data_IF_665361744365
#
_entry.id   IF_665361744365
#
_cell.length_a   1.000
_cell.length_b   1.000
_cell.length_c   1.000
_cell.angle_alpha   90.00
_cell.angle_beta   90.00
_cell.angle_gamma   90.00
#
_symmetry.space_group_name_H-M   'P 1'
#
loop_
_entity.id
_entity.type
_entity.pdbx_description
1 polymer ?
#
# COMPACT_ATOMS: atom_id res chain seq x y z
N UNK A 1 7.69 -18.66 -28.06
CA UNK A 1 6.95 -18.85 -27.28
C UNK A 1 7.26 -17.76 -26.01
N UNK A 2 6.50 -16.33 -26.08
CA UNK A 2 6.79 -15.63 -24.84
C UNK A 2 6.73 -16.37 -23.47
N UNK A 3 7.82 -15.67 -23.14
CA UNK A 3 8.28 -16.52 -21.41
C UNK A 3 7.04 -16.10 -20.42
N UNK A 4 6.40 -17.65 -19.95
CA UNK A 4 5.28 -17.19 -19.12
C UNK A 4 5.78 -16.38 -17.53
N UNK A 5 6.94 -16.01 -17.62
CA UNK A 5 7.57 -15.26 -16.56
C UNK A 5 7.08 -13.35 -16.03
N UNK A 6 6.51 -12.93 -17.74
CA UNK A 6 5.96 -11.74 -17.42
C UNK A 6 4.60 -11.57 -16.83
N UNK A 7 3.93 -12.40 -17.20
CA UNK A 7 2.28 -12.60 -16.84
C UNK A 7 2.06 -12.84 -15.17
N UNK A 8 3.11 -13.61 -14.59
CA UNK A 8 3.14 -13.93 -13.47
C UNK A 8 3.61 -12.67 -12.73
N UNK A 9 4.64 -11.78 -12.91
CA UNK A 9 5.17 -10.63 -12.33
C UNK A 9 3.48 -9.75 -12.36
N UNK A 10 3.15 -9.34 -13.34
CA UNK A 10 1.91 -8.03 -13.34
C UNK A 10 0.93 -8.80 -12.18
N UNK A 11 0.60 -9.95 -12.29
CA UNK A 11 -0.20 -10.77 -11.31
C UNK A 11 0.34 -10.43 -10.09
N UNK A 12 2.15 -10.36 -9.29
CA UNK A 12 1.96 -9.89 -8.25
C UNK A 12 2.44 -8.65 -8.21
N UNK A 13 2.53 -7.46 -8.96
CA UNK A 13 2.40 -6.12 -8.62
C UNK A 13 0.91 -5.63 -8.97
N UNK A 14 -0.14 -6.14 -9.26
CA UNK A 14 -1.29 -5.31 -8.91
C UNK A 14 -2.31 -5.29 -7.73
N UNK A 15 -1.66 -5.78 -6.79
CA UNK A 15 -2.27 -5.63 -5.69
C UNK A 15 -1.79 -4.54 -4.94
N UNK A 16 -0.76 -4.09 -5.16
CA UNK A 16 -0.12 -2.76 -4.36
C UNK A 16 -0.50 -1.43 -5.53
N UNK A 17 -0.04 -1.31 -6.92
CA UNK A 17 -0.26 -0.91 -7.89
C UNK A 17 -1.51 -0.34 -8.16
N UNK A 18 -2.56 -1.59 -8.39
CA UNK A 18 -3.77 -1.38 -9.29
C UNK A 18 -4.96 -1.23 -8.29
N UNK A 19 -4.78 -1.68 -6.90
CA UNK A 19 -5.98 -1.88 -5.85
C UNK A 19 -5.36 -0.68 -4.48
N UNK A 20 -4.39 -0.89 -4.24
CA UNK A 20 -3.95 0.01 -3.28
C UNK A 20 -3.40 1.36 -3.25
N UNK A 21 -2.68 1.28 -3.89
CA UNK A 21 -2.57 3.23 -4.45
C UNK A 21 -3.97 4.14 -5.11
N UNK A 22 -4.86 3.48 -6.16
CA UNK A 22 -5.72 4.53 -6.42
C UNK A 22 -7.24 4.46 -5.54
N UNK A 23 -7.18 3.05 -4.46
CA UNK A 23 -8.10 3.54 -3.52
C UNK A 23 -7.64 4.26 -2.86
N UNK A 24 -6.63 4.10 -1.90
CA UNK A 24 -5.84 4.99 -1.34
C UNK A 24 -6.47 6.89 -1.18
N UNK A 25 -6.42 7.07 -2.88
CA UNK A 25 -6.21 8.27 -3.40
C UNK A 25 -7.88 8.44 -3.39
N UNK A 26 -8.84 7.57 -4.09
CA UNK A 26 -10.36 7.95 -3.70
C UNK A 26 -10.56 8.08 -2.98
N UNK A 27 -10.16 7.30 -1.16
CA UNK A 27 -10.65 7.17 -0.15
C UNK A 27 -9.98 9.15 0.44
N UNK A 28 -8.84 9.42 -0.03
CA UNK A 28 -8.77 11.13 0.11
C UNK A 28 -9.66 11.67 -0.52
N UNK A 29 -9.97 11.81 -1.51
CA UNK A 29 -11.14 12.26 -2.69
C UNK A 29 -12.18 12.45 -1.75
N UNK A 30 -12.58 11.42 -1.57
CA UNK A 30 -14.05 11.62 -0.90
C UNK A 30 -14.15 11.73 0.27
N UNK A 31 -13.03 11.91 1.35
CA UNK A 31 -12.83 12.67 2.63
C UNK A 31 -12.73 13.75 2.41
N UNK A 32 -12.24 14.54 0.96
CA UNK A 32 -12.07 16.12 0.64
C UNK A 32 -13.57 16.23 -0.24
N UNK A 33 -14.16 15.32 -0.34
CA UNK A 33 -15.69 15.94 -0.92
C UNK A 33 -16.92 15.73 0.00
N UNK A 34 -16.85 14.75 0.59
CA UNK A 34 -17.38 15.10 2.07
C UNK A 34 -17.49 16.03 2.98
N UNK A 35 -16.22 16.99 2.91
CA UNK A 35 -15.96 17.90 3.67
C UNK A 35 -16.87 19.27 2.43
N UNK A 36 -16.40 19.17 1.89
CA UNK A 36 -16.73 20.44 1.15
C UNK A 36 -18.72 20.86 0.92
N UNK A 37 -18.86 19.23 0.75
CA UNK A 37 -20.73 19.20 0.85
C UNK A 37 -20.71 19.65 2.10
N UNK A 38 -20.16 19.16 3.17
CA UNK A 38 -20.62 19.56 4.80
C UNK A 38 -20.38 20.89 4.29
N UNK A 39 -19.80 21.88 4.27
CA UNK A 39 -19.45 23.14 4.89
C UNK A 39 -20.39 23.68 4.03
N UNK A 40 -20.65 23.56 2.57
CA UNK A 40 -21.29 24.08 1.51
C UNK A 40 -22.56 24.60 1.98
N UNK A 41 -23.15 23.86 2.84
CA UNK A 41 -24.45 23.35 3.61
C UNK A 41 -24.64 24.53 4.97
N UNK A 42 -23.69 24.28 5.87
CA UNK A 42 -23.38 25.03 6.72
C UNK A 42 -23.05 26.52 6.88
N UNK A 43 -24.05 27.23 7.41
CA UNK A 43 -24.07 28.71 8.05
C UNK A 43 -22.60 28.60 9.24
N UNK A 44 -22.38 29.90 8.78
CA UNK A 44 -21.03 29.79 9.89
C UNK A 44 -21.29 31.32 10.54
N UNK A 45 -21.39 30.94 12.02
CA UNK A 45 -21.83 32.27 12.93
C UNK A 45 -20.93 32.30 13.22
N UNK A 46 -20.33 33.32 13.23
CA UNK A 46 -19.19 34.46 14.04
C UNK A 46 -19.24 34.31 15.45
N UNK A 47 -20.41 34.81 15.70
CA UNK A 47 -20.77 35.02 17.21
C UNK A 47 -20.47 34.09 18.12
N UNK A 48 -20.76 32.87 17.59
CA UNK A 48 -20.57 31.13 18.26
C UNK A 48 -19.46 30.51 17.79
N UNK A 49 -18.38 30.63 17.09
CA UNK A 49 -17.10 30.22 16.17
C UNK A 49 -17.88 28.55 15.61
N UNK A 50 -19.05 28.60 15.47
CA UNK A 50 -19.31 26.92 15.49
C UNK A 50 -20.59 27.31 13.85
N UNK A 51 -20.34 26.24 13.10
CA UNK A 51 -21.55 25.94 12.09
C UNK A 51 -22.65 25.46 12.45
N UNK A 52 -23.54 26.30 12.19
CA UNK A 52 -24.94 26.11 12.07
C UNK A 52 -25.85 25.51 11.26
N UNK A 53 -26.87 24.84 10.81
CA UNK A 53 -27.79 24.34 9.96
C UNK A 53 -28.84 24.80 10.55
N UNK A 54 -29.53 25.37 9.61
CA UNK A 54 -30.89 25.76 9.92
C UNK A 54 -32.02 24.79 9.24
N UNK A 55 -32.94 24.32 10.19
CA UNK A 55 -33.75 22.82 9.00
C UNK A 55 -35.37 23.48 9.33
N UNK A 56 -36.28 23.26 8.63
CA UNK A 56 -37.66 23.22 8.66
C UNK A 56 -38.05 22.39 8.99
N UNK A 57 -38.64 21.95 9.84
CA UNK A 57 -39.53 20.74 10.43
C UNK A 57 -40.04 20.44 11.94
N UNK A 58 -40.50 19.58 12.68
CA UNK A 58 -41.30 19.66 13.30
C UNK A 58 -40.68 19.73 14.52
N UNK A 59 -41.15 20.34 15.55
CA UNK A 59 -40.37 20.52 17.14
C UNK A 59 -40.40 19.58 18.07
N UNK A 60 -41.54 18.21 18.15
CA UNK A 60 -42.03 17.36 18.46
C UNK A 60 -42.48 16.23 18.08
N UNK A 61 -42.00 14.67 18.21
CA UNK A 61 -42.57 13.81 17.43
C UNK A 61 -43.88 13.94 17.51
N UNK A 62 -44.74 13.77 16.03
CA UNK A 62 -45.96 13.37 15.98
C UNK A 62 -46.50 14.83 15.98
N UNK A 63 -45.73 16.00 15.85
CA UNK A 63 -46.13 17.47 15.28
C UNK A 63 -47.04 17.71 14.08
N UNK A 64 -48.22 18.21 14.32
CA UNK A 64 -48.99 18.86 12.97
C UNK A 64 -47.80 19.44 12.02
N UNK A 65 -48.51 19.50 10.84
CA UNK A 65 -47.66 20.27 10.12
C UNK A 65 -47.22 22.23 9.88
N UNK A 66 -48.72 22.74 10.76
CA UNK A 66 -49.12 23.53 11.49
C UNK A 66 -47.87 24.64 11.92
N UNK A 67 -46.93 23.54 12.90
CA UNK A 67 -46.89 23.63 14.01
C UNK A 67 -44.97 23.47 13.69
N UNK A 68 -44.36 23.29 12.44
CA UNK A 68 -43.37 22.83 11.91
C UNK A 68 -42.26 24.70 12.12
N UNK A 69 -41.54 24.84 12.38
CA UNK A 69 -39.95 26.10 12.70
C UNK A 69 -39.08 25.22 12.00
N UNK A 70 -38.67 27.12 12.09
CA UNK A 70 -36.95 26.83 11.59
C UNK A 70 -36.14 26.46 12.96
N UNK A 71 -35.77 25.52 13.02
CA UNK A 71 -35.07 24.88 14.47
C UNK A 71 -33.34 24.84 13.59
N UNK A 72 -32.68 25.95 14.59
CA UNK A 72 -30.85 26.12 14.35
C UNK A 72 -30.19 25.45 15.14
N UNK A 73 -29.42 24.30 14.54
CA UNK A 73 -28.39 23.56 15.11
C UNK A 73 -27.20 24.50 15.10
N UNK A 74 -26.86 23.93 16.29
CA UNK A 74 -25.24 24.40 16.27
C UNK A 74 -24.39 23.00 16.37
N UNK A 75 -23.67 22.54 15.29
CA UNK A 75 -22.92 21.50 15.27
C UNK A 75 -21.27 21.70 15.61
N UNK A 76 -20.92 20.54 16.02
CA UNK A 76 -19.73 20.35 16.50
C UNK A 76 -19.01 19.16 16.01
N UNK A 77 -18.76 19.56 15.21
CA UNK A 77 -17.56 17.83 14.59
C UNK A 77 -16.63 17.73 14.84
N UNK A 78 -16.80 16.30 15.56
CA UNK A 78 -15.43 15.54 15.44
C UNK A 78 -14.55 15.03 14.78
N UNK A 79 -13.34 15.56 14.27
CA UNK A 79 -12.77 15.38 13.09
C UNK A 79 -11.94 14.25 13.37
N UNK A 80 -12.09 13.45 14.43
CA UNK A 80 -10.63 12.65 14.77
C UNK A 80 -11.06 11.27 13.72
N UNK A 81 -12.34 11.37 13.18
CA UNK A 81 -12.19 10.27 12.22
C UNK A 81 -11.94 10.64 10.69
N UNK A 82 -11.93 11.84 10.62
CA UNK A 82 -11.57 12.54 9.16
C UNK A 82 -9.85 12.47 9.47
N UNK A 83 -9.31 13.10 10.38
CA UNK A 83 -7.83 13.31 10.28
C UNK A 83 -7.20 11.31 10.51
N UNK A 84 -7.90 10.47 10.70
CA UNK A 84 -7.45 8.99 10.82
C UNK A 84 -7.54 8.58 8.81
N UNK A 85 -8.57 9.01 8.39
CA UNK A 85 -8.52 8.35 6.96
C UNK A 85 -7.88 9.35 6.11
N UNK A 86 -7.30 10.16 6.80
CA UNK A 86 -6.32 11.50 5.56
C UNK A 86 -4.70 10.92 5.81
N UNK A 87 -4.98 10.35 7.04
CA UNK A 87 -3.16 9.56 7.87
C UNK A 87 -3.38 8.21 6.91
N UNK A 88 -4.62 7.54 7.00
CA UNK A 88 -3.76 6.07 6.33
C UNK A 88 -4.12 6.32 4.91
N UNK A 89 -4.76 6.90 4.21
CA UNK A 89 -4.90 7.46 2.86
C UNK A 89 -3.16 7.54 2.32
N UNK A 90 -2.65 8.96 3.01
CA UNK A 90 -0.90 9.05 2.78
C UNK A 90 -0.70 7.33 3.16
N UNK A 91 -0.75 6.88 4.50
CA UNK A 91 0.25 5.94 4.57
C UNK A 91 -0.15 4.72 3.76
N UNK A 92 -0.81 4.54 3.07
CA UNK A 92 -1.55 3.54 1.63
C UNK A 92 -0.59 3.67 1.00
N UNK A 93 -0.69 5.33 0.37
CA UNK A 93 0.09 5.37 -0.88
C UNK A 93 1.86 5.23 -0.34
N UNK A 94 2.09 5.21 0.68
CA UNK A 94 3.45 5.17 0.81
C UNK A 94 3.58 3.69 0.62
N UNK A 95 2.49 2.80 1.68
CA UNK A 95 2.60 1.47 1.58
C UNK A 95 2.59 0.68 0.09
N UNK A 96 2.13 1.42 -0.71
CA UNK A 96 1.63 1.02 -2.25
C UNK A 96 3.03 0.79 -2.98
N UNK A 97 3.56 2.06 -2.76
CA UNK A 97 5.19 2.40 -3.43
C UNK A 97 6.00 1.62 -2.80
N UNK A 98 6.17 1.37 -1.56
CA UNK A 98 7.35 0.33 -1.11
C UNK A 98 7.09 -0.97 -1.48
N UNK A 99 5.23 -2.07 -1.79
CA UNK A 99 4.95 -2.58 -1.86
C UNK A 99 5.64 -3.10 -3.46
N UNK A 100 5.57 -2.15 -4.42
CA UNK A 100 5.75 -1.99 -5.67
C UNK A 100 7.11 -2.19 -5.55
N UNK A 101 8.06 -1.41 -5.20
CA UNK A 101 9.78 -2.00 -4.93
C UNK A 101 9.91 -3.01 -4.56
N UNK A 102 9.06 -3.78 -3.55
CA UNK A 102 9.23 -5.02 -2.69
C UNK A 102 9.33 -6.22 -3.70
N UNK A 103 7.95 -6.07 -4.28
CA UNK A 103 7.64 -7.37 -5.27
C UNK A 103 8.70 -7.12 -6.72
N UNK A 104 9.03 -5.65 -6.48
CA UNK A 104 10.57 -5.72 -8.02
C UNK A 104 11.69 -6.43 -7.42
N UNK A 105 12.10 -5.93 -6.67
CA UNK A 105 13.70 -6.35 -5.90
C UNK A 105 13.36 -8.20 -5.43
N UNK A 106 12.15 -8.15 -5.14
CA UNK A 106 12.52 -9.64 -4.50
C UNK A 106 12.15 -10.47 -6.01
N UNK A 107 11.77 -9.50 -7.78
CA UNK A 107 11.72 -10.74 -8.49
C UNK A 107 13.33 -10.80 -9.02
N UNK A 108 14.30 -9.32 -9.08
CA UNK A 108 15.61 -9.39 -8.92
C UNK A 108 16.22 -10.63 -8.15
N UNK A 109 16.90 -11.65 -8.77
CA UNK A 109 17.64 -12.85 -8.41
C UNK A 109 19.22 -12.34 -8.18
N UNK A 110 19.39 -11.01 -8.25
CA UNK A 110 20.91 -10.72 -8.54
C UNK A 110 21.19 -9.79 -7.77
N UNK A 111 21.36 -9.95 -6.24
CA UNK A 111 21.34 -9.20 -4.70
C UNK A 111 21.77 -10.04 -3.62
N UNK A 112 22.08 -9.43 -2.93
CA UNK A 112 22.73 -10.64 -1.52
C UNK A 112 21.41 -10.78 -0.97
N UNK A 113 21.48 -12.21 -0.19
CA UNK A 113 20.44 -12.52 0.41
C UNK A 113 19.98 -11.91 1.16
N UNK A 114 21.09 -11.06 1.94
CA UNK A 114 20.31 -10.37 3.13
C UNK A 114 19.81 -9.05 2.49
N UNK A 115 20.46 -8.53 1.44
CA UNK A 115 19.29 -7.30 1.00
C UNK A 115 17.85 -7.81 0.85
N UNK A 116 17.63 -8.80 -0.07
CA UNK A 116 16.17 -9.46 -0.32
C UNK A 116 15.74 -10.08 0.65
N UNK A 117 15.99 -9.98 1.84
CA UNK A 117 15.04 -10.65 3.46
C UNK A 117 15.11 -8.99 3.84
N UNK A 118 15.74 -8.20 3.71
CA UNK A 118 15.09 -7.19 4.65
C UNK A 118 14.26 -6.22 3.78
N UNK A 119 14.02 -6.76 2.24
CA UNK A 119 12.97 -5.66 1.56
C UNK A 119 11.73 -7.08 1.57
N UNK A 120 11.48 -8.10 2.22
CA UNK A 120 10.85 -8.91 2.13
C UNK A 120 10.16 -8.74 3.97
N UNK A 121 10.77 -8.48 4.71
CA UNK A 121 10.89 -7.84 6.17
C UNK A 121 9.98 -6.42 6.21
N UNK A 122 10.75 -5.92 5.10
CA UNK A 122 9.98 -4.05 5.53
C UNK A 122 8.62 -4.12 4.56
N UNK A 123 8.52 -5.34 3.45
CA UNK A 123 7.42 -4.90 2.86
C UNK A 123 6.38 -5.64 3.68
N UNK A 124 6.72 -6.47 4.07
CA UNK A 124 5.63 -7.36 4.94
C UNK A 124 4.99 -6.80 5.80
N UNK A 125 5.60 -6.75 7.20
CA UNK A 125 5.76 -5.88 8.13
C UNK A 125 4.92 -4.26 8.05
N UNK A 126 4.94 -3.62 7.10
CA UNK A 126 4.63 -3.02 6.88
C UNK A 126 3.12 -3.00 6.10
N UNK A 127 2.77 -3.87 5.06
CA UNK A 127 1.28 -4.08 5.09
C UNK A 127 0.66 -4.74 5.96
N UNK A 128 1.26 -5.61 6.62
CA UNK A 128 0.82 -5.99 8.58
C UNK A 128 0.12 -4.78 8.84
N UNK A 129 0.77 -3.99 9.26
CA UNK A 129 1.00 -2.94 10.28
C UNK A 129 -0.33 -2.30 9.70
N UNK A 130 -0.36 -1.72 8.31
CA UNK A 130 -1.26 -0.98 7.64
C UNK A 130 -2.34 -1.85 7.64
N UNK A 131 -2.69 -2.97 7.14
CA UNK A 131 -3.93 -3.72 7.25
C UNK A 131 -4.63 -3.81 8.66
N UNK A 132 -3.44 -4.08 9.63
CA UNK A 132 -4.20 -3.80 11.13
C UNK A 132 -4.69 -2.48 11.35
N UNK A 133 -3.84 -1.47 10.62
CA UNK A 133 -4.68 -0.08 11.19
C UNK A 133 -5.99 0.44 10.50
N UNK A 134 -6.14 -0.07 9.00
CA UNK A 134 -7.15 0.10 8.69
C UNK A 134 -8.51 -0.87 9.10
N UNK A 135 -8.40 -2.22 9.62
CA UNK A 135 -9.34 -2.76 10.25
C UNK A 135 -9.82 -2.05 11.76
N UNK A 136 -8.33 -1.59 12.21
CA UNK A 136 -8.91 -1.29 13.70
C UNK A 136 -9.96 0.29 13.84
N UNK A 137 -8.89 1.03 12.60
CA UNK A 137 -9.96 2.47 12.56
C UNK A 137 -11.21 1.64 11.98
N UNK A 138 -11.35 1.06 10.75
CA UNK A 138 -12.95 0.88 10.62
C UNK A 138 -13.59 -0.11 11.83
N UNK A 139 -13.36 -0.53 12.37
CA UNK A 139 -13.49 -0.82 13.76
C UNK A 139 -14.05 -0.14 15.03
N UNK A 140 -13.18 0.75 15.16
CA UNK A 140 -13.26 2.13 15.84
C UNK A 140 -14.46 2.89 15.46
N UNK A 141 -14.34 3.50 14.06
CA UNK A 141 -15.51 4.21 13.95
C UNK A 141 -16.89 3.78 13.86
N UNK A 142 -17.09 2.69 13.34
CA UNK A 142 -18.27 1.94 13.47
C UNK A 142 -18.39 1.40 14.98
N UNK A 143 -17.84 1.79 16.02
CA UNK A 143 -18.03 1.39 17.38
C UNK A 143 -18.43 3.04 17.93
N UNK A 144 -17.76 3.84 17.51
CA UNK A 144 -18.58 5.21 17.94
C UNK A 144 -19.99 5.92 17.16
N UNK A 145 -20.06 5.08 16.33
CA UNK A 145 -21.35 5.60 15.62
C UNK A 145 -22.91 4.33 15.86
N UNK A 146 -22.37 3.25 16.44
CA UNK A 146 -23.65 2.43 16.75
C UNK A 146 -24.17 2.94 18.44
N UNK A 147 -23.87 3.55 19.18
CA UNK A 147 -24.41 4.37 20.40
C UNK A 147 -25.14 6.00 20.33
N UNK A 148 -24.10 6.43 19.04
CA UNK A 148 -24.56 7.89 19.54
C UNK A 148 -25.35 8.92 18.10
N UNK A 149 -26.70 8.94 18.68
CA UNK A 149 -27.43 10.11 18.17
C UNK A 149 -28.85 10.25 18.88
N UNK A 150 -29.61 11.13 17.65
CA UNK A 150 -30.94 11.67 17.70
C UNK A 150 -31.86 10.49 18.18
N UNK A 151 -33.07 10.31 19.12
CA UNK A 151 -33.98 9.28 19.44
C UNK A 151 -35.35 9.97 18.96
N UNK A 152 -35.23 11.34 18.86
CA UNK A 152 -36.18 12.26 18.94
C UNK A 152 -36.39 13.85 18.12
N UNK A 153 -37.24 14.38 17.55
CA UNK A 153 -36.86 15.70 17.54
C UNK A 153 -36.64 16.51 18.51
N UNK A 154 -37.19 16.02 19.79
CA UNK A 154 -36.67 17.26 20.89
C UNK A 154 -35.06 17.22 21.35
N UNK A 155 -34.56 15.68 21.02
CA UNK A 155 -33.18 15.74 21.74
C UNK A 155 -32.56 16.82 20.42
N UNK A 156 -33.06 17.16 19.49
CA UNK A 156 -32.62 18.28 17.89
C UNK A 156 -31.94 19.37 18.92
N UNK A 157 -33.19 19.46 19.05
CA UNK A 157 -33.26 21.42 19.90
C UNK A 157 -32.70 21.30 21.52
N UNK A 158 -32.46 20.18 21.94
CA UNK A 158 -31.62 20.22 23.05
C UNK A 158 -30.40 20.70 23.14
N UNK A 159 -30.27 21.80 24.24
CA UNK A 159 -29.01 22.80 23.60
C UNK A 159 -27.50 22.56 24.41
N UNK A 160 -27.81 20.60 24.21
CA UNK A 160 -26.07 19.84 24.99
C UNK A 160 -25.80 19.69 23.98
N UNK A 161 -24.36 19.99 23.88
CA UNK A 161 -23.23 20.31 22.61
C UNK A 161 -22.68 19.60 22.41
N UNK A 162 -23.20 18.26 21.04
CA UNK A 162 -23.07 16.99 20.85
C UNK A 162 -21.83 17.07 19.82
N UNK A 163 -20.85 16.12 20.38
CA UNK A 163 -19.42 16.52 19.15
C UNK A 163 -19.77 15.16 18.57
N UNK A 164 -20.59 14.71 17.50
CA UNK A 164 -20.71 13.83 16.59
C UNK A 164 -19.60 13.91 15.24
N UNK A 165 -19.26 12.65 15.07
CA UNK A 165 -18.56 12.74 13.55
C UNK A 165 -19.37 13.68 12.87
N UNK A 166 -18.76 13.32 11.16
CA UNK A 166 -19.75 14.33 10.18
C UNK A 166 -20.56 13.09 9.24
N UNK A 167 -20.11 11.83 9.61
CA UNK A 167 -21.02 10.87 9.09
C UNK A 167 -22.49 10.35 9.82
N UNK A 168 -22.09 10.47 11.12
CA UNK A 168 -23.52 10.69 12.28
C UNK A 168 -24.15 11.89 11.83
N UNK A 169 -23.54 12.75 11.76
CA UNK A 169 -24.37 14.45 11.85
C UNK A 169 -25.38 14.48 10.53
N UNK A 170 -24.75 13.58 9.06
CA UNK A 170 -25.34 14.29 8.02
C UNK A 170 -26.63 12.91 7.91
N UNK A 171 -26.17 11.21 8.65
CA UNK A 171 -26.88 10.44 8.57
C UNK A 171 -28.11 11.05 9.29
N UNK A 172 -28.09 11.32 10.65
CA UNK A 172 -28.85 11.67 11.59
C UNK A 172 -30.06 13.19 11.03
N UNK A 173 -29.42 13.81 9.97
CA UNK A 173 -30.56 14.79 9.32
C UNK A 173 -30.85 14.35 8.39
N UNK A 174 -30.21 13.07 7.58
CA UNK A 174 -31.17 12.40 6.41
C UNK A 174 -32.40 11.41 7.03
N UNK A 175 -32.38 11.28 8.51
CA UNK A 175 -33.36 9.94 8.82
C UNK A 175 -34.50 11.22 9.63
N UNK A 176 -33.76 12.37 10.04
CA UNK A 176 -35.22 13.07 10.88
C UNK A 176 -35.59 14.32 9.56
N UNK A 177 -34.54 14.41 8.83
CA UNK A 177 -34.87 15.86 7.85
C UNK A 177 -34.74 15.42 6.11
N UNK A 178 -35.46 14.30 6.09
CA UNK A 178 -35.13 13.43 4.60
C UNK A 178 -35.38 14.53 3.94
N UNK A 179 -35.95 15.54 3.67
CA UNK A 179 -36.94 16.37 2.87
C UNK A 179 -34.77 17.16 2.17
N UNK A 180 -34.57 17.84 3.15
CA UNK A 180 -32.84 17.65 2.94
C UNK A 180 -31.76 16.70 1.88
N UNK A 181 -32.43 16.58 0.73
CA UNK A 181 -32.01 15.78 -0.55
C UNK A 181 -30.40 15.78 -0.81
N UNK A 182 -29.56 16.53 0.04
CA UNK A 182 -28.06 16.69 0.29
C UNK A 182 -27.52 15.62 1.25
N UNK A 183 -28.44 15.25 2.12
CA UNK A 183 -28.03 14.51 3.57
C UNK A 183 -27.88 13.45 3.42
N UNK A 184 -28.83 12.44 2.68
CA UNK A 184 -28.77 11.34 2.00
C UNK A 184 -27.57 11.20 1.21
N UNK A 185 -27.34 11.82 0.27
CA UNK A 185 -26.13 11.61 -0.78
C UNK A 185 -25.00 11.70 0.38
N UNK A 186 -24.73 12.63 1.19
CA UNK A 186 -23.82 13.00 2.30
C UNK A 186 -23.50 11.73 2.90
N UNK A 187 -24.30 11.37 3.37
CA UNK A 187 -24.66 10.14 4.36
C UNK A 187 -24.39 8.65 3.87
N UNK A 188 -24.76 8.72 2.97
CA UNK A 188 -24.33 7.73 1.61
C UNK A 188 -22.64 7.47 1.16
N UNK A 189 -22.25 8.44 0.65
CA UNK A 189 -20.39 8.87 0.78
C UNK A 189 -19.89 8.57 1.84
N UNK A 190 -20.57 8.95 2.84
CA UNK A 190 -19.80 8.73 3.85
C UNK A 190 -19.48 7.18 4.97
N UNK A 191 -20.15 6.64 4.23
CA UNK A 191 -20.75 5.28 4.59
C UNK A 191 -19.83 4.63 3.73
N UNK A 192 -19.79 4.90 2.69
CA UNK A 192 -18.91 4.15 1.56
C UNK A 192 -17.33 4.28 1.90
N UNK A 193 -16.78 5.56 2.57
CA UNK A 193 -15.92 5.78 2.73
C UNK A 193 -15.02 5.04 3.95
N UNK A 194 -15.64 4.66 4.70
CA UNK A 194 -16.09 3.54 5.82
C UNK A 194 -15.32 2.15 5.49
N UNK A 195 -16.73 1.77 4.72
CA UNK A 195 -16.28 0.93 3.67
C UNK A 195 -15.00 0.39 2.97
N UNK A 196 -14.62 1.33 2.64
CA UNK A 196 -13.63 1.13 1.12
C UNK A 196 -11.78 1.29 2.73
N UNK A 197 -11.99 1.40 3.55
CA UNK A 197 -11.07 1.06 4.37
C UNK A 197 -10.76 -0.43 4.49
N UNK A 198 -12.32 -1.57 4.38
CA UNK A 198 -11.93 -2.73 4.40
C UNK A 198 -11.14 -3.26 2.63
N UNK A 199 -11.59 -2.46 1.84
CA UNK A 199 -11.07 -3.04 0.62
C UNK A 199 -9.91 -2.48 0.64
N UNK A 200 -9.22 -1.42 1.35
CA UNK A 200 -7.53 -1.06 1.57
C UNK A 200 -7.17 -2.21 2.17
N UNK A 201 -7.49 -2.86 3.25
CA UNK A 201 -7.08 -3.52 4.18
C UNK A 201 -6.87 -5.11 3.44
N UNK A 202 -7.74 -5.39 2.55
CA UNK A 202 -7.82 -6.29 1.78
C UNK A 202 -6.57 -6.58 0.59
N UNK A 203 -6.69 -5.04 -0.03
CA UNK A 203 -5.71 -4.88 -1.06
C UNK A 203 -4.25 -5.55 -0.20
N UNK A 204 -4.18 -4.62 0.73
CA UNK A 204 -3.08 -5.17 1.73
C UNK A 204 -2.71 -6.62 1.88
N UNK A 205 -4.11 -7.02 2.33
CA UNK A 205 -3.70 -8.62 1.96
C UNK A 205 -3.04 -9.71 1.16
N UNK A 206 -3.70 -8.97 -0.04
CA UNK A 206 -3.15 -9.66 -1.37
C UNK A 206 -2.03 -9.39 -1.66
N UNK A 207 -1.31 -8.01 -1.15
CA UNK A 207 0.05 -7.53 -1.28
C UNK A 207 1.36 -8.33 -0.33
N UNK A 208 0.56 -9.32 0.94
CA UNK A 208 1.04 -10.02 1.71
C UNK A 208 1.61 -11.22 1.53
N UNK A 209 0.20 -11.91 0.85
CA UNK A 209 -0.43 -13.32 -0.35
C UNK A 209 0.73 -13.14 -1.57
N UNK A 210 0.94 -12.08 -2.42
CA UNK A 210 2.23 -11.82 -3.17
C UNK A 210 3.30 -11.81 -2.59
N UNK A 211 4.13 -11.23 -1.33
CA UNK A 211 4.95 -11.47 -0.90
C UNK A 211 5.28 -12.75 -0.39
N UNK A 212 4.16 -13.19 0.40
CA UNK A 212 4.27 -14.82 0.91
C UNK A 212 5.00 -15.90 -0.63
N UNK A 213 4.26 -15.57 -1.27
CA UNK A 213 4.39 -16.44 -2.66
C UNK A 213 6.18 -16.34 -3.64
N UNK A 214 6.50 -15.54 -3.18
CA UNK A 214 7.81 -14.58 -3.90
C UNK A 214 8.76 -15.49 -2.79
N UNK A 215 8.53 -15.50 -1.13
CA UNK A 215 9.24 -16.43 0.01
C UNK A 215 9.17 -17.58 -0.34
N UNK A 216 8.28 -17.98 -0.51
CA UNK A 216 7.84 -19.86 -0.67
C UNK A 216 9.15 -20.10 -1.54
N UNK A 217 9.09 -19.45 -2.95
CA UNK A 217 9.45 -19.90 -4.37
C UNK A 217 11.40 -19.59 -3.87
N UNK A 218 11.90 -18.93 -2.92
CA UNK A 218 12.96 -18.62 -2.14
C UNK A 218 13.54 -19.52 -1.44
N UNK A 219 12.52 -20.47 -0.62
CA UNK A 219 12.78 -21.42 0.19
C UNK A 219 11.85 -21.47 1.40
N UNK A 220 10.88 -20.46 1.20
CA UNK A 220 10.49 -20.54 2.55
C UNK A 220 10.39 -19.19 3.84
N UNK A 221 9.56 -19.65 5.20
CA UNK A 221 9.67 -18.69 6.21
C UNK A 221 11.01 -19.28 6.89
N UNK A 222 11.93 -20.64 6.45
CA UNK A 222 13.29 -20.49 6.46
C UNK A 222 14.22 -19.54 6.19
N UNK A 223 14.20 -19.19 4.89
CA UNK A 223 14.61 -18.52 3.83
C UNK A 223 15.16 -16.83 4.73
N UNK A 224 13.93 -16.40 5.28
CA UNK A 224 13.66 -15.56 5.78
C UNK A 224 14.28 -14.88 7.07
N UNK A 225 14.63 -16.36 7.57
CA UNK A 225 15.11 -16.62 9.00
C UNK A 225 16.40 -16.66 9.43
N UNK A 226 17.19 -16.73 7.55
CA UNK A 226 18.59 -16.93 7.87
C UNK A 226 19.02 -18.14 7.32
N UNK A 227 18.15 -19.26 7.49
CA UNK A 227 18.15 -20.41 6.27
C UNK A 227 18.84 -20.52 5.08
N UNK A 228 19.95 -21.22 4.18
CA UNK A 228 19.74 -21.44 3.11
C UNK A 228 18.73 -21.69 2.19
N UNK A 229 18.40 -20.69 1.46
CA UNK A 229 17.49 -20.76 0.44
C UNK A 229 17.42 -22.04 -0.39
N UNK A 230 16.56 -22.23 -1.24
CA UNK A 230 16.57 -23.32 -2.66
C UNK A 230 17.79 -23.50 -3.45
N UNK A 231 18.42 -22.49 -3.66
CA UNK A 231 19.26 -21.80 -4.20
C UNK A 231 20.63 -21.48 -3.55
N UNK A 232 20.28 -21.65 -1.70
CA UNK A 232 21.86 -21.63 -1.15
C UNK A 232 23.25 -22.27 -1.17
N UNK A 233 22.37 -23.25 -2.23
CA UNK A 233 23.98 -24.84 -2.49
C UNK A 233 24.78 -24.40 -4.24
N UNK A 234 24.61 -23.38 -4.93
CA UNK A 234 24.86 -22.86 -5.44
C UNK A 234 26.00 -21.38 -5.27
N UNK A 235 27.23 -21.56 -5.52
CA UNK A 235 28.21 -20.21 -5.45
C UNK A 235 27.46 -18.88 -6.22
N UNK A 236 26.71 -19.80 -7.64
CA UNK A 236 26.05 -18.47 -8.39
C UNK A 236 24.94 -19.08 -9.21
N UNK A 237 23.97 -18.36 -8.89
CA UNK A 237 22.63 -18.51 -10.03
C UNK A 237 23.56 -18.46 -11.30
N UNK A 238 24.14 -18.27 -12.13
CA UNK A 238 24.49 -18.39 -13.56
C UNK A 238 25.39 -19.88 -13.52
N UNK A 239 25.44 -20.77 -12.41
CA UNK A 239 25.46 -22.10 -12.48
C UNK A 239 24.72 -22.82 -12.30
N UNK A 240 23.07 -22.78 -12.82
CA UNK A 240 22.05 -22.97 -12.93
C UNK A 240 21.63 -22.78 -14.59
N UNK A 241 22.07 -21.72 -14.96
CA UNK A 241 22.31 -22.49 -16.51
C UNK A 241 23.08 -23.26 -17.37
N UNK A 242 22.60 -24.40 -16.71
CA UNK A 242 23.25 -25.73 -17.81
C UNK A 242 23.61 -24.85 -19.16
N UNK A 243 25.06 -24.56 -19.23
CA UNK A 243 25.32 -24.51 -21.01
C UNK A 243 24.38 -25.61 -21.61
N UNK A 244 23.47 -25.29 -22.63
CA UNK A 244 22.85 -25.27 -23.53
C UNK A 244 23.78 -25.83 -24.61
N UNK A 245 24.22 -26.89 -24.26
CA UNK A 245 24.93 -28.03 -24.79
C UNK A 245 24.56 -27.61 -26.71
N UNK A 246 25.35 -26.51 -26.80
CA UNK A 246 24.87 -26.33 -28.37
C UNK A 246 25.41 -27.63 -29.26
N UNK A 247 24.06 -28.34 -29.19
CA UNK A 247 24.28 -30.09 -29.50
C UNK A 247 25.05 -29.13 -31.33
N UNK A 248 26.42 -29.05 -31.46
CA UNK A 248 27.05 -28.90 -32.28
C UNK A 248 26.21 -29.70 -33.72
N UNK A 249 25.42 -29.15 -34.70
CA UNK A 249 24.90 -29.51 -35.76
C UNK A 249 25.97 -29.20 -36.72
N UNK A 250 26.91 -29.98 -37.16
CA UNK A 250 27.38 -30.16 -38.38
C UNK A 250 29.46 -30.27 -38.36
N UNK A 251 29.77 -31.71 -37.48
CA UNK A 251 30.67 -32.20 -38.22
C UNK A 251 30.41 -33.12 -38.89
N UNK A 252 30.71 -32.84 -40.05
CA UNK A 252 30.65 -33.86 -41.18
C UNK A 252 31.30 -34.99 -40.88
N UNK A 253 31.18 -36.39 -40.88
CA UNK A 253 31.47 -38.26 -40.38
C UNK A 253 32.99 -38.06 -41.02
N UNK A 254 33.74 -38.01 -39.80
CA UNK A 254 35.18 -38.55 -40.02
C UNK A 254 35.31 -40.01 -40.27
N UNK A 255 36.22 -40.47 -41.03
CA UNK A 255 36.28 -41.91 -41.51
C UNK A 255 36.69 -42.72 -40.47
N UNK A 256 37.06 -43.83 -40.72
CA UNK A 256 37.81 -44.66 -39.33
C UNK A 256 38.91 -44.49 -39.61
N UNK A 257 40.21 -43.64 -39.08
CA UNK A 257 41.46 -43.58 -39.00
C UNK A 257 41.84 -44.59 -38.37
N UNK A 258 42.71 -46.42 -39.02
CA UNK A 258 43.33 -46.83 -38.71
C UNK A 258 44.12 -46.83 -37.07
N UNK A 259 43.74 -47.95 -36.73
CA UNK A 259 44.43 -48.10 -35.24
C UNK A 259 45.76 -48.14 -35.15
N UNK A 260 46.98 -47.59 -34.70
CA UNK A 260 47.95 -47.43 -34.76
C UNK A 260 48.60 -48.24 -32.83
N UNK A 261 49.22 -49.27 -32.66
CA UNK A 261 49.46 -49.27 -31.14
C UNK A 261 50.78 -48.85 -30.98
N UNK A 262 50.91 -48.32 -30.22
CA UNK A 262 52.14 -48.42 -29.18
C UNK A 262 51.84 -46.46 -28.02
N UNK A 263 52.50 -46.77 -26.84
CA UNK A 263 52.99 -47.55 -26.04
C UNK A 263 53.06 -46.64 -24.59
N UNK A 264 52.91 -47.60 -23.96
CA UNK A 264 52.35 -47.19 -22.23
C UNK A 264 53.44 -46.09 -21.82
N UNK A 265 53.18 -44.81 -21.51
CA UNK A 265 53.81 -43.99 -21.13
C UNK A 265 53.58 -43.50 -19.44
N UNK A 266 54.33 -43.46 -18.56
CA UNK A 266 54.51 -43.63 -17.14
C UNK A 266 53.56 -42.06 -16.20
N UNK A 267 52.89 -42.82 -15.67
CA UNK A 267 52.69 -41.70 -14.19
C UNK A 267 53.79 -40.96 -14.14
N UNK A 268 53.31 -39.57 -14.45
CA UNK A 268 54.89 -38.48 -13.48
C UNK A 268 53.34 -37.90 -12.61
N UNK A 269 53.80 -37.54 -11.08
CA UNK A 269 53.06 -37.01 -10.15
C UNK A 269 53.55 -35.53 -10.56
N UNK A 270 52.85 -34.20 -10.58
CA UNK A 270 53.60 -33.05 -10.42
C UNK A 270 52.56 -32.08 -9.38
N UNK A 271 52.82 -32.10 -8.22
CA UNK A 271 52.37 -31.52 -6.75
C UNK A 271 52.03 -30.04 -7.38
N UNK A 272 50.77 -29.34 -6.74
CA UNK A 272 50.41 -27.80 -6.78
C UNK A 272 51.48 -26.34 -7.02
N UNK A 273 51.62 -25.96 -7.65
CA UNK A 273 51.96 -24.74 -7.72
C UNK A 273 51.10 -23.44 -6.86
N UNK A 274 51.06 -23.24 -6.03
CA UNK A 274 50.64 -21.84 -5.53
C UNK A 274 50.39 -20.93 -6.16
N UNK A 275 50.00 -19.92 -6.53
CA UNK A 275 50.07 -18.75 -7.30
C UNK A 275 49.60 -17.78 -6.50
N UNK A 276 50.30 -17.31 -5.84
CA UNK A 276 50.02 -15.85 -5.08
C UNK A 276 50.28 -14.79 -5.84
N UNK A 277 49.15 -14.46 -6.45
CA UNK A 277 48.70 -12.91 -7.34
C UNK A 277 48.73 -11.74 -6.56
N UNK A 278 49.77 -11.16 -6.22
CA UNK A 278 49.71 -9.57 -5.87
C UNK A 278 49.12 -8.94 -6.82
N UNK A 279 47.76 -8.32 -6.63
CA UNK A 279 47.46 -7.04 -7.27
C UNK A 279 47.60 -5.83 -6.77
N UNK A 280 48.79 -4.85 -7.49
CA UNK A 280 49.60 -3.36 -7.14
C UNK A 280 48.04 -2.90 -6.94
N UNK A 281 48.12 -1.70 -6.01
CA UNK A 281 47.59 -0.57 -5.35
C UNK A 281 47.01 0.36 -6.73
N UNK A 282 46.37 0.49 -7.05
CA UNK A 282 45.76 1.96 -7.91
C UNK A 282 45.43 3.12 -7.25
N UNK A 283 46.04 3.91 -7.05
CA UNK A 283 45.79 5.42 -6.51
C UNK A 283 44.61 5.98 -7.18
N UNK A 284 43.84 6.55 -6.27
CA UNK A 284 42.55 7.88 -7.24
C UNK A 284 43.37 8.96 -7.45
N UNK A 285 43.13 9.48 -8.50
CA UNK A 285 43.32 10.82 -8.87
C UNK A 285 42.46 12.11 -8.22
N UNK A 286 43.10 12.87 -7.83
CA UNK A 286 42.53 14.47 -7.31
C UNK A 286 41.84 15.13 -7.63
N UNK A 287 40.50 15.37 -7.32
CA UNK A 287 39.87 16.73 -7.61
C UNK A 287 39.41 16.98 -8.77
N UNK A 288 38.47 18.03 -9.37
CA UNK A 288 37.80 18.57 -10.13
C UNK A 288 36.58 19.33 -8.98
N UNK A 289 36.66 20.49 -8.42
CA UNK A 289 36.43 21.17 -8.15
C UNK A 289 35.55 22.30 -9.35
N UNK A 290 34.23 22.12 -9.35
CA UNK A 290 33.56 23.81 -10.17
C UNK A 290 32.43 24.09 -9.35
N UNK A 291 32.82 25.17 -8.85
CA UNK A 291 32.15 25.87 -8.03
C UNK A 291 31.26 27.10 -9.43
N UNK A 292 29.87 26.86 -8.83
CA UNK A 292 29.28 28.08 -8.96
C UNK A 292 28.07 28.34 -8.93
N UNK A 293 27.28 29.40 -8.34
CA UNK A 293 25.72 29.47 -7.82
C UNK A 293 25.04 29.86 -8.66
N UNK A 294 23.14 30.04 -8.40
CA UNK A 294 22.43 31.00 -8.47
C UNK A 294 21.59 30.67 -8.06
N UNK A 295 20.87 32.05 -7.28
CA UNK A 295 19.84 32.74 -6.30
C UNK A 295 19.05 32.82 -7.52
N UNK A 296 17.64 32.31 -7.04
CA UNK A 296 16.14 32.79 -8.04
C UNK A 296 15.48 33.36 -7.10
N UNK A 297 15.54 34.74 -6.69
CA UNK A 297 14.53 35.05 -5.78
C UNK A 297 13.13 35.24 -6.72
N UNK A 298 12.11 34.86 -6.57
CA UNK A 298 10.89 35.51 -6.74
C UNK A 298 9.94 36.01 -6.13
N UNK A 299 9.84 37.32 -6.63
CA UNK A 299 8.73 38.46 -6.12
C UNK A 299 7.04 37.69 -5.73
#
# INVERSE_FOLDING_TARGET
MGTPTGLRTLFLIIPPLVLLLPISIILFALDRLAHAFFIAQAGYSWRASSHTFTFYGPLTTGAPVSEYAYITISMFVNNAATKAYIILSIAGALVATVGMCTVWELRRVEGTARHDRLWAWVGGLLNLIFMGACVGVFGWVTGTQSGEGWKSYEDVSSRFVQRYTRETWVCQIDEFFPRQGWAGKACGVAKATRFLLLVVAFSALLTLVSIAVLVHDRGGVKWLFGGKGRYGGFDNVYEMKHEVSTTYYGSPPQRPMQQQPQAPMQQQHQAPMQQQQQAPIQQPPQAQQIAQPSAVVFK
#
